data_IF_954674838458
#
_entry.id   IF_954674838458
#
_cell.length_a   1.000
_cell.length_b   1.000
_cell.length_c   1.000
_cell.angle_alpha   90.00
_cell.angle_beta   90.00
_cell.angle_gamma   90.00
#
_symmetry.space_group_name_H-M   'P 1'
#
loop_
_entity.id
_entity.type
_entity.pdbx_description
1 polymer ?
#
# COMPACT_ATOMS: atom_id res chain seq x y z
N UNK A 1 -22.66 27.64 26.53
CA UNK A 1 -22.41 27.02 25.31
C UNK A 1 -21.85 25.21 25.65
N UNK A 2 -22.33 24.75 25.43
CA UNK A 2 -22.29 23.40 26.41
C UNK A 2 -21.49 22.75 25.14
N UNK A 3 -19.53 22.82 25.46
CA UNK A 3 -18.99 22.69 25.20
C UNK A 3 -17.75 20.92 25.21
N UNK A 4 -18.35 20.31 25.34
CA UNK A 4 -18.07 18.68 25.88
C UNK A 4 -18.95 17.71 24.43
N UNK A 5 -18.80 17.58 23.43
CA UNK A 5 -19.31 17.18 22.67
C UNK A 5 -18.79 15.54 22.05
N UNK A 6 -17.08 14.93 22.88
CA UNK A 6 -16.53 13.74 22.77
C UNK A 6 -16.48 13.16 23.87
N UNK A 7 -16.76 12.19 23.78
CA UNK A 7 -16.60 11.04 25.48
C UNK A 7 -15.54 10.99 25.21
N UNK A 8 -14.21 10.86 24.58
CA UNK A 8 -12.68 11.06 24.39
C UNK A 8 -12.14 11.49 25.11
N UNK A 9 -13.00 12.78 24.70
CA UNK A 9 -11.71 14.21 25.73
C UNK A 9 -11.94 13.90 27.23
N UNK A 10 -13.33 13.75 27.53
CA UNK A 10 -13.74 13.16 29.16
C UNK A 10 -12.59 12.47 29.61
N UNK A 11 -12.27 11.53 29.11
CA UNK A 11 -11.17 11.05 29.83
C UNK A 11 -9.19 11.41 29.84
N UNK A 12 -9.75 12.37 28.99
CA UNK A 12 -7.83 13.57 28.76
C UNK A 12 -8.26 14.38 30.11
N UNK A 13 -9.25 14.67 30.53
CA UNK A 13 -9.17 15.78 31.48
C UNK A 13 -9.22 15.13 32.79
N UNK A 14 -7.92 15.68 33.66
CA UNK A 14 -7.32 15.33 34.82
C UNK A 14 -7.33 16.17 35.61
N UNK A 15 -7.46 15.70 37.04
CA UNK A 15 -7.10 16.97 38.07
C UNK A 15 -5.39 16.52 38.72
N UNK A 16 -4.62 17.43 39.25
CA UNK A 16 -3.74 17.44 39.89
C UNK A 16 -4.30 17.02 41.55
N UNK A 17 -3.27 16.57 42.17
CA UNK A 17 -3.32 16.51 43.89
C UNK A 17 -3.92 17.98 44.70
N UNK A 18 -3.04 19.17 44.12
CA UNK A 18 -3.46 20.28 44.45
C UNK A 18 -4.95 20.93 43.58
N UNK A 19 -5.58 19.97 42.86
CA UNK A 19 -6.67 20.66 42.05
C UNK A 19 -6.77 21.31 40.62
N UNK A 20 -5.70 21.56 40.61
CA UNK A 20 -5.39 22.05 39.12
C UNK A 20 -5.94 21.14 37.76
N UNK A 21 -6.69 21.61 36.82
CA UNK A 21 -6.80 20.88 35.52
C UNK A 21 -5.53 20.14 35.03
N UNK A 22 -5.56 19.08 33.92
CA UNK A 22 -4.56 19.28 33.18
C UNK A 22 -5.31 18.32 32.64
N UNK A 23 -4.54 18.11 30.99
CA UNK A 23 -4.34 17.31 29.86
C UNK A 23 -3.75 16.38 30.50
N UNK A 24 -4.54 15.05 30.49
CA UNK A 24 -3.45 13.66 30.30
C UNK A 24 -2.48 13.60 29.55
N UNK A 25 -1.79 13.17 29.41
CA UNK A 25 -0.45 12.72 28.12
C UNK A 25 -0.62 11.42 27.27
N UNK A 26 -1.24 11.87 26.57
CA UNK A 26 -1.20 9.96 25.08
C UNK A 26 -0.09 9.26 25.91
N UNK A 27 -0.25 7.81 25.75
CA UNK A 27 0.70 7.02 26.54
C UNK A 27 1.37 6.82 25.04
N UNK A 28 2.91 6.42 24.74
CA UNK A 28 3.30 6.06 23.71
C UNK A 28 2.48 4.85 22.85
N UNK A 29 3.20 4.66 21.87
CA UNK A 29 2.08 4.02 20.77
C UNK A 29 2.95 3.28 19.94
N UNK A 30 3.17 4.05 18.67
CA UNK A 30 3.91 3.81 17.55
C UNK A 30 5.37 3.75 17.80
N UNK A 31 6.35 4.63 18.70
CA UNK A 31 7.14 4.62 18.78
C UNK A 31 7.84 3.05 19.83
N UNK A 32 6.94 2.49 20.50
CA UNK A 32 7.40 1.77 21.37
C UNK A 32 6.32 0.15 21.16
N UNK A 33 6.01 0.05 20.23
CA UNK A 33 5.84 -0.95 19.67
C UNK A 33 6.34 -1.67 18.24
N UNK A 34 6.58 -2.92 18.56
CA UNK A 34 6.95 -3.24 17.70
C UNK A 34 6.26 -3.33 16.32
N UNK A 35 6.56 -2.48 15.22
CA UNK A 35 6.02 -2.54 14.02
C UNK A 35 6.21 -3.18 13.07
N UNK A 36 7.65 -3.80 13.17
CA UNK A 36 8.55 -4.75 12.18
C UNK A 36 7.82 -6.16 12.25
N UNK A 37 6.78 -6.77 12.77
CA UNK A 37 6.23 -7.72 12.72
C UNK A 37 5.75 -7.76 11.15
N UNK A 38 5.43 -9.20 10.87
CA UNK A 38 5.51 -9.32 9.50
C UNK A 38 4.02 -8.99 9.09
N UNK A 39 3.31 -9.18 10.20
CA UNK A 39 1.28 -9.38 9.63
C UNK A 39 1.18 -7.36 9.59
N UNK A 40 2.02 -6.97 10.85
CA UNK A 40 1.78 -5.14 10.41
C UNK A 40 2.42 -4.99 9.59
N UNK A 41 3.55 -5.17 9.14
CA UNK A 41 4.16 -4.78 8.04
C UNK A 41 3.62 -5.08 6.78
N UNK A 42 2.99 -5.99 6.70
CA UNK A 42 2.25 -6.57 5.17
C UNK A 42 0.76 -5.71 5.38
N UNK A 43 0.27 -5.42 6.59
CA UNK A 43 -1.15 -4.67 6.84
C UNK A 43 -0.46 -3.29 5.81
N UNK A 44 0.21 -2.63 6.71
CA UNK A 44 0.49 -1.15 6.11
C UNK A 44 0.73 -1.49 5.11
N UNK A 45 1.80 -1.70 4.01
CA UNK A 45 2.03 -2.29 3.12
C UNK A 45 0.89 -2.41 2.12
N UNK A 46 -0.17 -3.03 2.31
CA UNK A 46 -1.21 -3.34 1.67
C UNK A 46 -2.19 -1.82 1.25
N UNK A 47 -2.01 -1.21 2.56
CA UNK A 47 -2.49 0.50 1.89
C UNK A 47 -1.15 1.29 1.08
N UNK A 48 -0.45 0.90 1.22
CA UNK A 48 1.20 1.73 0.44
C UNK A 48 0.61 1.58 -1.08
N UNK A 49 0.85 -0.03 -0.89
CA UNK A 49 0.66 -0.67 -2.66
C UNK A 49 -0.81 -0.23 -3.04
N UNK A 50 -1.71 0.07 -2.59
CA UNK A 50 -3.14 0.40 -2.88
C UNK A 50 -3.21 1.65 -3.35
N UNK A 51 -2.46 2.53 -2.72
CA UNK A 51 -2.60 4.31 -2.94
C UNK A 51 -1.24 4.07 -4.65
N UNK A 52 -0.19 3.40 -4.62
CA UNK A 52 1.07 3.15 -5.68
C UNK A 52 -0.34 2.81 -6.91
N UNK A 53 -1.15 2.09 -6.50
CA UNK A 53 -1.56 1.33 -8.18
C UNK A 53 -2.76 2.20 -8.61
N UNK A 54 -3.62 2.97 -7.52
CA UNK A 54 -4.23 3.98 -8.10
C UNK A 54 -3.56 5.04 -8.85
N UNK A 55 -2.66 5.47 -8.30
CA UNK A 55 -1.21 6.17 -8.79
C UNK A 55 -1.66 5.82 -10.49
N UNK A 56 -0.92 4.34 -10.87
CA UNK A 56 -1.07 3.82 -11.82
C UNK A 56 -2.12 3.65 -12.81
N UNK A 57 -3.31 3.63 -12.26
CA UNK A 57 -4.50 3.95 -13.12
C UNK A 57 -4.70 5.64 -13.31
N UNK A 58 -4.00 6.81 -12.99
CA UNK A 58 -4.06 7.58 -13.40
C UNK A 58 -2.57 7.77 -14.61
N UNK A 59 -1.55 6.64 -14.44
CA UNK A 59 -0.52 6.75 -15.60
C UNK A 59 -1.25 5.99 -16.93
N UNK A 60 -2.66 4.95 -16.58
CA UNK A 60 -2.73 4.49 -17.72
C UNK A 60 -3.76 5.14 -18.60
N UNK A 61 -4.20 6.19 -17.71
CA UNK A 61 -5.29 7.19 -18.48
C UNK A 61 -4.51 8.47 -19.44
N UNK A 62 -3.48 8.44 -18.71
CA UNK A 62 -3.13 9.78 -19.29
C UNK A 62 -1.91 8.38 -20.56
N UNK A 63 -1.52 7.74 -20.77
CA UNK A 63 -1.09 7.25 -21.95
C UNK A 63 -2.60 6.59 -22.87
N UNK A 64 -3.65 6.54 -22.02
CA UNK A 64 -4.60 6.31 -22.99
C UNK A 64 -5.10 7.45 -23.67
N UNK A 65 -5.09 8.09 -23.09
CA UNK A 65 -5.44 9.75 -23.67
C UNK A 65 -3.92 10.28 -24.69
N UNK A 66 -2.66 9.96 -24.59
CA UNK A 66 -1.54 10.36 -25.16
C UNK A 66 -1.84 9.62 -26.66
N UNK A 67 -2.38 8.36 -26.39
CA UNK A 67 -2.47 7.22 -27.64
C UNK A 67 -3.73 7.84 -28.58
N UNK A 68 -5.02 8.48 -28.13
CA UNK A 68 -6.07 8.67 -28.57
C UNK A 68 -5.73 10.49 -29.20
N UNK A 69 -4.71 11.26 -28.51
CA UNK A 69 -4.29 12.68 -29.26
C UNK A 69 -4.02 12.77 -30.23
N UNK A 70 -2.83 11.50 -30.87
CA UNK A 70 -2.10 11.31 -31.79
C UNK A 70 -0.09 11.13 -31.88
N UNK A 71 0.24 11.35 -32.75
CA UNK A 71 1.52 10.65 -32.63
C UNK A 71 2.58 11.63 -32.07
N UNK A 72 2.46 12.94 -31.80
CA UNK A 72 3.39 13.71 -31.12
C UNK A 72 2.97 13.88 -29.58
N UNK A 73 2.21 13.32 -28.95
CA UNK A 73 1.25 13.32 -27.84
C UNK A 73 1.92 11.92 -27.24
N UNK A 74 1.73 10.88 -28.04
CA UNK A 74 1.70 9.83 -27.74
C UNK A 74 3.66 9.62 -27.84
N UNK A 75 3.93 10.17 -28.59
CA UNK A 75 5.65 10.34 -28.17
C UNK A 75 6.52 10.69 -27.05
N UNK A 76 6.10 11.43 -27.16
CA UNK A 76 6.28 12.77 -25.62
C UNK A 76 6.12 11.35 -24.23
N UNK A 77 4.77 10.64 -24.25
CA UNK A 77 4.54 9.83 -23.27
C UNK A 77 5.52 8.71 -23.06
N UNK A 78 5.94 8.39 -24.41
CA UNK A 78 6.19 6.91 -24.84
C UNK A 78 8.11 7.11 -24.22
N UNK A 79 8.76 8.47 -25.08
CA UNK A 79 9.94 8.59 -24.40
C UNK A 79 9.90 9.05 -22.84
N UNK A 80 8.78 9.31 -22.23
CA UNK A 80 8.50 9.50 -20.60
C UNK A 80 9.24 7.97 -20.56
N UNK A 81 8.22 6.61 -20.34
CA UNK A 81 8.12 5.92 -19.98
C UNK A 81 8.52 4.61 -19.92
N UNK A 82 10.00 4.95 -21.52
CA UNK A 82 10.52 4.25 -21.43
C UNK A 82 12.34 5.01 -21.33
N UNK A 83 12.50 6.38 -20.66
CA UNK A 83 12.97 6.47 -19.67
C UNK A 83 13.63 5.80 -18.68
N UNK A 84 14.81 5.52 -18.26
CA UNK A 84 15.30 5.02 -17.02
C UNK A 84 14.57 5.07 -15.38
N UNK A 85 14.14 6.30 -15.42
CA UNK A 85 13.25 6.44 -14.10
C UNK A 85 11.42 6.03 -14.89
N UNK A 86 11.18 6.24 -15.57
CA UNK A 86 10.04 5.79 -16.36
C UNK A 86 9.57 3.80 -16.18
N UNK A 87 10.85 3.19 -16.67
CA UNK A 87 10.89 1.70 -16.29
C UNK A 87 11.47 1.36 -15.23
N UNK A 88 12.18 2.29 -14.18
CA UNK A 88 12.34 2.05 -13.05
C UNK A 88 10.73 2.56 -12.07
N UNK A 89 10.14 3.57 -12.51
CA UNK A 89 8.52 3.90 -11.95
C UNK A 89 7.65 2.80 -12.22
N UNK A 90 7.38 2.05 -13.69
CA UNK A 90 6.62 0.75 -13.58
C UNK A 90 6.61 -0.33 -12.91
N UNK A 91 8.47 -1.01 -12.81
CA UNK A 91 8.95 -1.74 -12.05
C UNK A 91 8.15 -1.68 -10.56
N UNK A 92 8.19 -0.59 -10.05
CA UNK A 92 7.41 -0.19 -8.71
C UNK A 92 5.95 -0.68 -8.72
N UNK A 93 5.37 0.17 -9.91
CA UNK A 93 4.08 0.14 -9.89
C UNK A 93 3.71 -1.64 -10.29
N UNK A 94 4.36 -2.10 -11.03
CA UNK A 94 3.68 -3.59 -11.33
C UNK A 94 3.84 -4.66 -10.24
N UNK A 95 5.17 -4.09 -9.32
CA UNK A 95 5.37 -4.80 -7.97
C UNK A 95 4.53 -4.35 -7.73
N UNK A 96 3.88 -3.62 -7.09
CA UNK A 96 2.71 -2.63 -6.13
C UNK A 96 1.54 -3.15 -6.79
N UNK A 97 1.07 -3.78 -8.02
CA UNK A 97 -0.18 -4.32 -8.48
C UNK A 97 -0.25 -5.49 -8.01
N UNK A 98 0.64 -6.67 -7.79
CA UNK A 98 1.01 -7.70 -7.71
C UNK A 98 0.63 -8.37 -6.44
N UNK A 99 1.20 -7.01 -5.56
CA UNK A 99 1.60 -6.95 -4.34
C UNK A 99 0.04 -7.35 -3.62
N UNK A 100 -0.44 -6.48 -4.17
CA UNK A 100 -1.76 -5.81 -3.83
C UNK A 100 -3.17 -6.72 -4.16
N UNK A 101 -2.80 -7.04 -4.89
CA UNK A 101 -3.50 -8.01 -5.82
C UNK A 101 -3.69 -9.34 -4.92
N UNK A 102 -2.66 -10.24 -4.77
CA UNK A 102 -2.17 -11.09 -4.11
C UNK A 102 -2.67 -10.96 -2.31
N UNK A 103 -2.51 -10.00 -1.92
CA UNK A 103 -2.77 -9.65 -0.29
C UNK A 103 -4.15 -9.40 -0.53
N UNK A 104 -4.79 -8.92 -1.37
CA UNK A 104 -6.05 -8.68 -1.87
C UNK A 104 -6.86 -9.90 -1.81
N UNK A 105 -6.40 -11.08 -2.62
CA UNK A 105 -7.15 -12.26 -2.07
C UNK A 105 -6.58 -13.04 -0.91
N UNK A 106 -5.81 -12.87 -0.25
CA UNK A 106 -4.97 -13.12 1.59
C UNK A 106 -6.42 -12.53 2.32
N UNK A 107 -6.86 -11.07 2.10
CA UNK A 107 -7.89 -10.62 2.72
C UNK A 107 -9.44 -11.07 2.54
N UNK A 108 -9.25 -11.51 1.39
CA UNK A 108 -10.81 -11.81 1.25
C UNK A 108 -10.88 -13.55 1.09
N UNK A 109 -9.69 -14.23 1.78
CA UNK A 109 -9.87 -15.11 2.35
C UNK A 109 -10.48 -14.97 3.84
N UNK A 110 -9.40 -14.06 4.73
CA UNK A 110 -10.09 -13.78 5.76
C UNK A 110 -11.39 -13.44 6.30
N UNK A 111 -12.27 -12.68 5.25
CA UNK A 111 -13.48 -12.16 5.23
C UNK A 111 -14.38 -13.33 4.82
N UNK A 112 -13.66 -14.27 4.26
CA UNK A 112 -14.76 -15.86 4.39
C UNK A 112 -14.69 -16.86 5.54
N UNK A 113 -13.67 -16.14 6.78
CA UNK A 113 -13.74 -17.03 7.85
C UNK A 113 -11.94 -18.28 8.16
N UNK A 114 -11.14 -17.86 6.53
CA UNK A 114 -10.31 -18.49 6.68
C UNK A 114 -8.62 -18.30 7.12
N UNK A 115 -8.16 -18.91 7.98
CA UNK A 115 -6.74 -18.82 8.10
C UNK A 115 -6.36 -17.76 9.24
N UNK A 116 -7.18 -17.66 9.81
CA UNK A 116 -7.17 -16.30 11.45
C UNK A 116 -5.91 -17.20 11.94
N UNK A 117 -5.32 -18.54 12.47
CA UNK A 117 -4.39 -19.18 13.27
C UNK A 117 -2.98 -18.59 12.80
N UNK A 118 -1.85 -17.88 13.89
CA UNK A 118 -0.69 -17.37 13.87
C UNK A 118 0.41 -18.19 12.75
N UNK A 119 0.30 -19.31 13.14
CA UNK A 119 1.21 -20.09 11.62
C UNK A 119 0.74 -20.17 10.52
N UNK A 120 -0.91 -19.96 10.21
CA UNK A 120 -1.45 -19.96 8.80
C UNK A 120 -1.28 -18.36 8.52
N UNK A 121 -1.14 -17.22 9.04
CA UNK A 121 -0.83 -15.82 9.08
C UNK A 121 -0.09 -15.77 8.84
N UNK A 122 0.93 -16.32 9.44
CA UNK A 122 2.86 -15.99 8.80
C UNK A 122 3.15 -17.11 7.38
N UNK A 123 2.27 -17.89 7.35
CA UNK A 123 2.78 -18.92 6.24
C UNK A 123 2.44 -18.33 4.69
N UNK A 124 1.17 -17.79 4.48
CA UNK A 124 0.38 -17.06 3.96
C UNK A 124 1.01 -15.78 3.57
N UNK A 125 1.47 -14.64 4.33
CA UNK A 125 2.19 -13.39 4.50
C UNK A 125 3.33 -13.80 3.67
N UNK A 126 4.51 -15.16 4.05
CA UNK A 126 5.39 -15.21 3.16
C UNK A 126 5.29 -15.55 1.71
N UNK A 127 3.91 -16.34 1.63
CA UNK A 127 3.28 -16.99 0.10
C UNK A 127 3.06 -15.44 -0.81
N UNK A 128 2.34 -14.64 -0.21
CA UNK A 128 2.76 -13.59 -0.85
C UNK A 128 3.43 -12.58 -1.01
N UNK A 129 4.27 -12.04 -0.27
CA UNK A 129 5.86 -12.25 -0.48
C UNK A 129 6.80 -12.68 -1.82
N UNK A 130 6.73 -14.12 -1.56
CA UNK A 130 7.18 -15.06 -2.53
C UNK A 130 6.84 -14.67 -4.21
N UNK A 131 5.26 -14.86 -4.27
CA UNK A 131 4.35 -14.71 -5.46
C UNK A 131 4.30 -13.51 -5.95
N UNK A 132 4.67 -12.29 -5.01
CA UNK A 132 4.87 -11.09 -5.44
C UNK A 132 6.18 -11.00 -6.17
N UNK A 133 7.18 -11.39 -5.45
CA UNK A 133 8.43 -11.55 -6.64
C UNK A 133 8.58 -12.06 -7.82
N UNK A 134 7.94 -13.29 -7.52
CA UNK A 134 7.65 -14.26 -8.50
C UNK A 134 6.81 -13.66 -9.93
N UNK A 135 6.01 -12.95 -9.82
CA UNK A 135 5.26 -12.59 -10.63
C UNK A 135 5.41 -11.37 -11.26
N UNK A 136 5.95 -10.46 -10.39
CA UNK A 136 6.58 -9.37 -11.05
C UNK A 136 8.14 -9.91 -12.13
N UNK A 137 8.59 -10.75 -11.38
CA UNK A 137 9.41 -11.07 -12.40
C UNK A 137 9.81 -11.71 -13.57
N UNK A 138 8.26 -12.81 -13.74
CA UNK A 138 7.68 -13.20 -15.13
C UNK A 138 7.17 -11.99 -15.92
N UNK A 139 6.67 -10.82 -15.33
CA UNK A 139 5.81 -9.73 -16.14
C UNK A 139 7.15 -9.35 -16.72
N UNK A 140 7.93 -9.20 -16.01
CA UNK A 140 9.34 -8.15 -16.92
C UNK A 140 10.17 -9.26 -17.50
N UNK A 141 10.20 -10.31 -17.43
CA UNK A 141 10.52 -11.28 -18.00
C UNK A 141 9.93 -11.37 -19.87
N UNK A 142 8.45 -11.46 -19.60
CA UNK A 142 7.63 -11.44 -20.64
C UNK A 142 7.53 -9.94 -21.74
N UNK A 143 8.02 -9.02 -20.64
CA UNK A 143 8.25 -7.25 -21.60
C UNK A 143 9.26 -7.69 -22.06
N UNK A 144 10.30 -7.94 -21.29
CA UNK A 144 11.58 -8.08 -22.57
C UNK A 144 11.72 -8.51 -23.31
N UNK A 145 11.08 -10.02 -23.28
CA UNK A 145 10.88 -10.74 -24.66
C UNK A 145 10.20 -10.17 -25.44
N UNK A 146 9.06 -9.78 -25.69
CA UNK A 146 8.22 -8.83 -26.38
C UNK A 146 8.70 -7.40 -26.83
N UNK A 147 9.48 -6.68 -26.15
CA UNK A 147 10.41 -5.89 -26.74
C UNK A 147 11.29 -5.88 -27.31
N UNK A 148 12.08 -7.22 -27.31
CA UNK A 148 13.49 -7.41 -28.08
C UNK A 148 12.81 -8.50 -29.73
N UNK A 149 11.35 -8.40 -29.58
CA UNK A 149 10.81 -9.10 -30.84
C UNK A 149 10.72 -8.23 -31.97
#
# INVERSE_FOLDING_TARGET
>A
MSIMQDSREATMEGRRTDGTPIRRPLSPHLQVYDMMQLTSALSIASRITGVIWSVGMVILVWWLVATATGPGAYGAVSWFLSSWLGVLGMVGLTAAAWYHTLNGVRHLAWDAGYGYDLPTTYKSGRAVLVATAVMTVLTWLVAIIAWAS
#
